data_IF_622139001991
#
_entry.id   IF_622139001991
#
_cell.length_a   1.000
_cell.length_b   1.000
_cell.length_c   1.000
_cell.angle_alpha   90.00
_cell.angle_beta   90.00
_cell.angle_gamma   90.00
#
_symmetry.space_group_name_H-M   'P 1'
#
loop_
_entity.id
_entity.type
_entity.pdbx_description
1 polymer ?
#
# COMPACT_ATOMS: atom_id res chain seq x y z
N UNK A 1 -16.53 14.77 -17.03
CA UNK A 1 -15.02 15.14 -17.35
C UNK A 1 -14.53 14.05 -15.98
N UNK A 2 -13.96 12.89 -16.49
CA UNK A 2 -13.34 11.93 -15.03
C UNK A 2 -12.05 12.45 -14.69
N UNK A 3 -12.23 12.57 -13.65
CA UNK A 3 -10.67 12.72 -12.34
C UNK A 3 -10.80 11.32 -11.95
N UNK A 4 -9.23 11.37 -11.91
CA UNK A 4 -8.52 10.56 -11.21
C UNK A 4 -7.90 10.53 -10.16
N UNK A 5 -8.05 10.31 -8.35
CA UNK A 5 -6.82 10.59 -7.95
C UNK A 5 -5.81 9.11 -7.81
N UNK A 6 -4.83 9.45 -7.25
CA UNK A 6 -3.96 8.44 -7.37
C UNK A 6 -3.69 8.54 -6.24
N UNK A 7 -3.84 7.89 -5.30
CA UNK A 7 -3.28 7.56 -3.50
C UNK A 7 -2.27 5.84 -3.60
N UNK A 8 -0.65 6.13 -3.69
CA UNK A 8 -0.13 4.43 -4.02
C UNK A 8 0.05 3.67 -2.63
N UNK A 9 -0.09 4.80 -1.73
CA UNK A 9 -0.22 3.83 -0.52
C UNK A 9 -1.09 4.22 0.74
N UNK A 10 -1.24 3.83 1.63
CA UNK A 10 -1.98 4.24 2.87
C UNK A 10 -3.29 4.99 2.82
N UNK A 11 -4.14 4.53 1.54
CA UNK A 11 -5.44 5.37 1.45
C UNK A 11 -6.05 4.09 2.23
N UNK A 12 -6.34 2.96 2.17
CA UNK A 12 -7.18 1.91 2.92
C UNK A 12 -6.71 2.40 4.63
N UNK A 13 -7.95 2.48 5.15
CA UNK A 13 -7.73 2.02 6.41
C UNK A 13 -6.86 3.61 6.76
N UNK A 14 -6.70 4.58 6.13
CA UNK A 14 -5.27 5.75 6.14
C UNK A 14 -5.97 6.33 7.33
N UNK A 15 -5.19 6.67 8.47
CA UNK A 15 -5.61 8.04 9.45
C UNK A 15 -4.94 9.09 9.27
N UNK A 16 -3.75 9.53 8.25
CA UNK A 16 -2.79 10.13 7.39
C UNK A 16 -3.29 11.29 7.28
N UNK A 17 -2.63 12.32 7.30
CA UNK A 17 -3.15 13.61 6.34
C UNK A 17 -3.50 13.40 5.04
N UNK A 18 -2.49 13.11 4.29
CA UNK A 18 -2.63 12.62 3.05
C UNK A 18 -4.15 12.20 2.64
N UNK A 19 -4.45 11.22 3.25
CA UNK A 19 -5.75 10.56 3.11
C UNK A 19 -7.04 11.80 3.27
N UNK A 20 -6.63 12.46 4.46
CA UNK A 20 -7.32 13.14 4.50
C UNK A 20 -7.90 14.48 3.36
N UNK A 21 -6.72 15.06 3.12
CA UNK A 21 -6.27 15.80 1.90
C UNK A 21 -7.43 15.14 0.64
N UNK A 22 -6.74 13.83 0.51
CA UNK A 22 -7.12 13.34 -1.12
C UNK A 22 -8.82 12.80 -1.06
N UNK A 23 -9.39 12.87 -0.01
CA UNK A 23 -10.60 12.77 0.47
C UNK A 23 -11.90 14.40 0.42
N UNK A 24 -11.09 15.34 1.21
CA UNK A 24 -11.54 16.14 1.50
C UNK A 24 -11.38 16.82 -0.83
N UNK A 25 -10.63 16.72 -1.81
CA UNK A 25 -10.35 17.09 -2.60
C UNK A 25 -11.21 16.25 -3.91
N UNK A 26 -11.15 15.07 -3.32
CA UNK A 26 -12.56 14.37 -4.23
C UNK A 26 -14.08 14.70 -3.36
N UNK A 27 -14.12 14.98 -2.65
CA UNK A 27 -15.41 15.66 -2.04
C UNK A 27 -15.53 16.96 -2.95
N UNK A 28 -15.03 17.66 -3.13
CA UNK A 28 -14.80 19.23 -3.55
C UNK A 28 -15.26 19.05 -5.03
N UNK A 29 -14.20 18.62 -5.71
CA UNK A 29 -14.37 17.63 -7.23
C UNK A 29 -15.81 17.75 -7.59
N UNK A 30 -15.89 16.33 -6.79
CA UNK A 30 -17.60 15.70 -6.78
C UNK A 30 -18.80 16.74 -6.91
N UNK A 31 -18.33 17.53 -5.63
CA UNK A 31 -19.90 18.55 -5.15
C UNK A 31 -19.99 19.21 -6.66
N UNK A 32 -18.67 19.60 -7.52
CA UNK A 32 -18.92 20.83 -8.49
C UNK A 32 -18.66 20.07 -9.63
N UNK A 33 -19.73 18.56 -9.72
CA UNK A 33 -19.99 18.01 -10.79
C UNK A 33 -19.67 17.44 -11.96
N UNK A 34 -17.61 16.80 -11.12
CA UNK A 34 -17.13 16.02 -11.50
C UNK A 34 -17.19 14.61 -11.24
N UNK A 35 -16.79 13.86 -12.16
CA UNK A 35 -17.22 11.82 -12.08
C UNK A 35 -15.73 11.81 -11.40
N UNK A 36 -15.47 10.99 -10.00
CA UNK A 36 -14.27 11.28 -9.33
C UNK A 36 -14.38 10.08 -9.08
N UNK A 37 -13.01 9.20 -9.53
CA UNK A 37 -12.66 8.26 -8.79
C UNK A 37 -10.99 8.30 -7.59
N UNK A 38 -10.94 7.56 -6.73
CA UNK A 38 -9.66 7.50 -6.08
C UNK A 38 -9.06 5.87 -6.77
N UNK A 39 -7.87 5.87 -7.11
CA UNK A 39 -7.72 4.69 -7.42
C UNK A 39 -6.08 3.99 -6.33
N UNK A 40 -6.10 3.36 -5.88
CA UNK A 40 -5.01 2.78 -4.85
C UNK A 40 -4.28 0.90 -5.35
N UNK A 41 -2.96 0.95 -4.93
CA UNK A 41 -2.01 -0.10 -5.08
C UNK A 41 -2.29 -0.95 -3.87
N UNK A 42 -2.61 -1.46 -2.81
CA UNK A 42 -2.47 -1.68 -1.57
C UNK A 42 -2.94 -3.31 -1.31
N UNK A 43 -2.03 -4.39 -0.70
CA UNK A 43 -2.47 -5.30 -0.51
C UNK A 43 -2.83 -5.70 1.09
N UNK A 44 -4.05 -4.75 0.92
CA UNK A 44 -4.98 -4.74 1.88
C UNK A 44 -6.43 -4.83 1.30
N UNK A 45 -7.30 -5.26 2.59
CA UNK A 45 -8.63 -4.80 2.55
C UNK A 45 -9.04 -3.56 3.22
N UNK A 46 -9.88 -2.53 2.91
CA UNK A 46 -10.15 -1.50 3.92
C UNK A 46 -11.01 -0.76 3.20
N UNK A 47 -11.77 0.56 3.42
CA UNK A 47 -12.11 1.54 3.51
C UNK A 47 -11.24 2.59 4.04
N UNK A 48 -12.05 3.70 3.03
CA UNK A 48 -11.50 5.17 3.73
C UNK A 48 -12.01 5.14 5.20
N UNK A 49 -11.25 6.35 5.26
CA UNK A 49 -11.66 6.61 7.00
C UNK A 49 -11.79 7.88 7.19
N UNK A 50 -11.84 8.96 6.05
CA UNK A 50 -12.97 9.93 5.95
C UNK A 50 -13.63 9.72 5.09
N UNK A 51 -15.02 10.50 5.52
CA UNK A 51 -15.93 10.22 4.81
C UNK A 51 -16.20 10.82 2.95
N UNK A 52 -16.59 10.08 2.40
CA UNK A 52 -16.33 10.50 1.12
C UNK A 52 -18.27 10.89 0.08
N UNK A 53 -18.36 11.59 -0.82
CA UNK A 53 -19.19 11.76 -1.75
C UNK A 53 -19.74 10.30 -1.90
N UNK A 54 -20.87 10.10 -1.83
CA UNK A 54 -21.20 8.78 -2.33
C UNK A 54 -21.57 8.77 -3.81
N UNK A 55 -20.88 9.73 -4.75
CA UNK A 55 -20.57 9.54 -6.39
C UNK A 55 -18.99 9.30 -6.40
N UNK A 56 -18.28 9.54 -5.37
CA UNK A 56 -16.80 9.26 -5.85
C UNK A 56 -16.54 7.57 -5.40
N UNK A 57 -15.97 7.43 -6.52
CA UNK A 57 -15.84 5.52 -6.45
C UNK A 57 -14.52 5.43 -5.61
N UNK A 58 -14.10 4.42 -5.41
CA UNK A 58 -12.73 4.12 -4.23
C UNK A 58 -12.25 2.51 -5.32
N UNK A 59 -10.95 2.10 -6.01
CA UNK A 59 -10.87 1.09 -6.42
C UNK A 59 -9.57 1.02 -6.20
N UNK A 60 -9.55 -0.52 -6.22
CA UNK A 60 -7.95 -0.95 -5.05
C UNK A 60 -7.74 -1.51 -6.57
N UNK A 61 -6.70 -1.85 -7.55
CA UNK A 61 -5.95 -2.24 -8.23
C UNK A 61 -4.99 -2.95 -7.84
N UNK A 62 -4.66 -3.79 -6.67
CA UNK A 62 -3.92 -4.61 -5.92
C UNK A 62 -4.13 -5.54 -6.59
N UNK A 63 -3.14 -6.98 -7.76
CA UNK A 63 -3.11 -8.04 -7.86
C UNK A 63 -2.05 -8.73 -6.91
N UNK A 64 -2.36 -9.53 -6.68
CA UNK A 64 -1.34 -10.83 -5.80
C UNK A 64 -0.95 -11.45 -6.67
N UNK A 65 -1.01 -11.74 -7.93
CA UNK A 65 -0.15 -12.50 -9.14
C UNK A 65 0.79 -11.64 -9.41
N UNK A 66 0.97 -10.77 -9.42
CA UNK A 66 1.92 -9.38 -9.52
C UNK A 66 2.86 -9.75 -8.74
N UNK A 67 4.27 -10.31 -9.12
CA UNK A 67 5.32 -10.73 -8.48
C UNK A 67 5.95 -9.68 -8.02
N UNK A 68 6.02 -8.94 -6.44
CA UNK A 68 6.65 -7.94 -5.81
C UNK A 68 7.62 -8.89 -4.71
N UNK A 69 9.00 -8.23 -4.53
CA UNK A 69 9.30 -8.92 -3.60
C UNK A 69 9.33 -8.18 -2.22
N UNK A 70 9.08 -8.60 -1.25
CA UNK A 70 8.21 -7.82 -0.22
C UNK A 70 9.44 -8.60 1.35
N UNK A 71 9.88 -7.31 2.14
CA UNK A 71 10.96 -7.92 3.03
C UNK A 71 9.65 -8.29 3.98
N UNK A 72 9.71 -9.53 4.71
CA UNK A 72 9.51 -9.99 6.24
C UNK A 72 9.27 -8.85 7.40
N UNK A 73 8.40 -8.54 7.91
CA UNK A 73 8.00 -7.58 9.03
C UNK A 73 8.97 -8.22 9.93
N UNK A 74 9.32 -6.88 10.90
CA UNK A 74 10.29 -7.44 11.97
C UNK A 74 9.33 -7.22 12.62
N UNK A 75 8.59 -8.10 13.17
CA UNK A 75 7.81 -8.35 15.05
C UNK A 75 8.86 -8.45 16.11
N UNK A 76 8.33 -7.30 17.22
CA UNK A 76 9.12 -7.52 18.86
C UNK A 76 7.61 -8.47 19.39
N UNK A 77 8.14 -9.89 19.99
CA UNK A 77 6.76 -9.70 21.18
C UNK A 77 6.83 -8.95 21.89
N UNK A 78 5.71 -8.51 22.56
CA UNK A 78 4.99 -8.05 23.32
C UNK A 78 4.87 -8.60 24.92
N UNK A 79 4.55 -10.35 24.91
CA UNK A 79 3.81 -10.91 25.68
C UNK A 79 4.78 -10.90 26.71
N UNK A 80 4.39 -12.10 27.76
CA UNK A 80 5.15 -12.20 28.83
C UNK A 80 5.82 -13.78 29.20
N UNK A 81 5.15 -14.72 28.00
CA UNK A 81 5.69 -15.73 28.34
C UNK A 81 6.89 -16.45 27.72
N UNK A 82 7.89 -17.13 28.24
CA UNK A 82 9.41 -16.90 27.72
C UNK A 82 9.61 -18.17 26.29
N UNK A 83 8.63 -18.78 26.30
CA UNK A 83 8.82 -19.61 25.17
C UNK A 83 8.49 -19.21 23.85
N UNK A 84 7.23 -18.03 24.17
CA UNK A 84 6.70 -17.54 23.18
C UNK A 84 7.66 -16.63 22.56
N UNK A 85 8.67 -15.83 23.72
CA UNK A 85 9.70 -14.75 23.32
C UNK A 85 10.73 -15.18 22.48
N UNK A 86 11.44 -16.88 23.26
CA UNK A 86 12.60 -17.27 22.15
C UNK A 86 12.17 -17.82 20.85
N UNK A 87 11.14 -17.62 20.53
CA UNK A 87 10.24 -18.48 19.06
C UNK A 87 10.57 -16.89 18.02
N UNK A 88 9.78 -16.18 18.71
CA UNK A 88 9.77 -14.58 18.47
C UNK A 88 11.10 -14.13 17.80
N UNK A 89 12.30 -14.62 18.92
CA UNK A 89 13.90 -13.92 18.85
C UNK A 89 14.19 -15.28 17.64
N UNK A 90 13.19 -15.89 17.37
CA UNK A 90 14.31 -16.74 16.21
C UNK A 90 14.10 -16.18 14.92
N UNK A 91 12.50 -15.96 14.72
CA UNK A 91 11.55 -15.73 13.64
C UNK A 91 12.41 -13.84 12.98
N UNK A 92 12.38 -13.16 14.64
CA UNK A 92 12.76 -12.13 14.21
C UNK A 92 14.54 -11.82 13.36
N UNK A 93 15.14 -12.81 14.14
CA UNK A 93 17.05 -12.88 13.71
C UNK A 93 16.42 -13.67 12.08
N UNK A 94 16.10 -14.48 11.51
CA UNK A 94 15.74 -15.14 10.13
C UNK A 94 14.90 -14.15 9.58
N UNK A 95 14.07 -13.23 9.83
CA UNK A 95 13.17 -11.88 9.08
C UNK A 95 14.30 -11.26 8.66
N UNK A 96 15.44 -10.57 9.55
CA UNK A 96 16.67 -9.91 9.49
C UNK A 96 17.42 -9.99 8.84
N UNK A 97 18.13 -11.97 8.48
CA UNK A 97 18.96 -12.17 8.37
C UNK A 97 18.09 -12.28 6.05
N UNK A 98 16.96 -13.05 5.93
CA UNK A 98 15.67 -12.36 5.09
C UNK A 98 16.32 -11.23 4.50
N UNK A 99 15.59 -10.50 4.86
CA UNK A 99 15.84 -8.84 4.57
C UNK A 99 17.18 -8.49 3.72
N UNK A 100 18.05 -9.01 4.64
CA UNK A 100 19.67 -8.16 4.51
C UNK A 100 19.64 -8.86 3.31
N UNK A 101 19.63 -10.32 3.15
CA UNK A 101 20.15 -11.48 1.70
C UNK A 101 19.15 -10.71 0.77
N UNK A 102 17.92 -10.29 0.89
CA UNK A 102 17.12 -9.90 -0.31
C UNK A 102 17.72 -8.21 -0.61
N UNK A 103 17.69 -7.02 0.25
CA UNK A 103 18.45 -6.29 -0.25
C UNK A 103 19.92 -6.15 -1.14
N UNK A 104 20.64 -7.01 -0.46
CA UNK A 104 21.80 -7.89 -1.11
C UNK A 104 21.57 -7.82 -2.48
N UNK A 105 20.86 -8.97 -3.29
CA UNK A 105 20.36 -9.97 -3.91
C UNK A 105 19.82 -8.92 -5.46
N UNK A 106 19.02 -8.08 -4.68
CA UNK A 106 18.53 -6.66 -5.21
C UNK A 106 19.57 -5.60 -6.13
N UNK A 107 20.69 -5.95 -5.19
CA UNK A 107 21.56 -4.12 -5.50
C UNK A 107 21.68 -3.33 -4.36
N UNK A 108 20.78 -3.27 -3.31
CA UNK A 108 20.31 -2.46 -2.52
C UNK A 108 18.97 -2.21 -2.08
N UNK A 109 18.78 -1.03 -1.19
CA UNK A 109 17.00 -0.93 -0.74
C UNK A 109 16.51 -0.29 -1.74
N UNK A 110 17.11 0.88 -2.59
CA UNK A 110 16.86 1.52 -3.52
C UNK A 110 16.33 0.83 -4.90
N UNK A 111 16.88 -0.08 -4.98
CA UNK A 111 16.70 -0.90 -6.28
C UNK A 111 15.61 -1.76 -6.10
N UNK A 112 15.69 -2.38 -4.78
CA UNK A 112 14.35 -3.19 -4.51
C UNK A 112 13.04 -2.78 -4.43
N UNK A 113 12.88 -1.06 -3.94
CA UNK A 113 11.98 -0.68 -3.91
C UNK A 113 11.75 -0.12 -5.39
N UNK A 114 12.46 0.57 -6.16
CA UNK A 114 12.67 0.48 -8.10
C UNK A 114 11.82 -0.72 -8.86
N UNK A 115 12.22 -1.92 -8.37
CA UNK A 115 11.81 -3.30 -8.57
C UNK A 115 10.46 -3.32 -8.52
N UNK A 116 9.92 -3.14 -7.43
CA UNK A 116 8.31 -3.35 -7.42
C UNK A 116 7.66 -1.98 -7.66
N UNK A 117 7.99 -0.75 -7.76
CA UNK A 117 7.07 0.31 -8.35
C UNK A 117 7.10 0.22 -9.30
N UNK A 118 8.48 -0.67 -10.39
CA UNK A 118 8.00 -0.28 -11.56
C UNK A 118 7.34 -1.90 -12.08
N UNK A 119 6.65 -2.73 -11.26
CA UNK A 119 6.23 -4.09 -11.35
C UNK A 119 4.61 -3.09 -10.86
N UNK A 120 4.54 -2.26 -10.00
CA UNK A 120 2.81 -1.88 -9.84
C UNK A 120 2.60 -1.17 -11.17
N UNK A 121 3.78 -0.32 -11.88
CA UNK A 121 3.80 0.94 -12.54
C UNK A 121 2.79 0.52 -14.04
N UNK A 122 3.16 -1.58 -13.83
CA UNK A 122 2.42 -2.24 -15.13
C UNK A 122 0.68 -1.80 -14.61
N UNK A 123 0.30 -2.71 -13.42
CA UNK A 123 -1.20 -2.18 -12.98
C UNK A 123 -1.82 -0.67 -13.29
N UNK A 124 -0.61 0.68 -13.03
CA UNK A 124 -1.37 1.38 -13.18
C UNK A 124 -1.29 1.78 -14.35
N UNK A 125 -0.38 1.55 -15.47
CA UNK A 125 -0.82 1.64 -17.43
C UNK A 125 -1.96 1.15 -17.79
N UNK A 126 -2.21 -0.05 -17.08
CA UNK A 126 -3.26 -1.05 -17.67
C UNK A 126 -4.15 -0.53 -17.14
N UNK A 127 -4.78 0.09 -15.88
CA UNK A 127 -5.77 0.73 -15.27
C UNK A 127 -6.40 2.12 -15.78
N UNK A 128 -5.22 2.93 -16.60
CA UNK A 128 -5.10 4.35 -16.92
C UNK A 128 -5.28 4.29 -17.92
N UNK A 129 -4.95 3.07 -19.08
CA UNK A 129 -5.08 3.49 -20.53
C UNK A 129 -6.42 2.33 -21.13
N UNK A 130 -6.93 1.18 -20.07
CA UNK A 130 -7.65 0.92 -20.48
C UNK A 130 -9.29 1.43 -20.31
#
# INVERSE_FOLDING_TARGET
MKILLIQHLYFLNGIGGTEKICSTLANILSTNGYEVEIATNENIKGSPVFPLHKSVKVTNIFDANLEQKLELPIYNYKGTNPLLWLKYKARKKYSKWYNRRLKQRMGGEAKLFQFNLRKRAILWKDYIDG
#
